data_IF_253026424948
#
_entry.id   IF_253026424948
#
_cell.length_a   1.000
_cell.length_b   1.000
_cell.length_c   1.000
_cell.angle_alpha   90.00
_cell.angle_beta   90.00
_cell.angle_gamma   90.00
#
_symmetry.space_group_name_H-M   'P 1'
#
loop_
_entity.id
_entity.type
_entity.pdbx_description
1 polymer ?
#
# COMPACT_ATOMS: atom_id res chain seq x y z
N UNK A 1 79.18 3.08 43.67
CA UNK A 1 78.63 3.78 42.71
C UNK A 1 77.70 3.12 41.60
N UNK A 2 76.64 2.50 41.32
CA UNK A 2 76.54 1.80 40.51
C UNK A 2 75.14 2.58 39.93
N UNK A 3 75.41 3.24 38.85
CA UNK A 3 74.30 3.45 38.13
C UNK A 3 73.50 2.70 37.28
N UNK A 4 71.98 2.64 37.69
CA UNK A 4 71.28 2.09 36.90
C UNK A 4 70.43 2.74 35.96
N UNK A 5 70.96 2.16 34.57
CA UNK A 5 70.10 2.68 33.34
C UNK A 5 68.82 1.75 33.08
N UNK A 6 67.43 3.20 33.44
CA UNK A 6 66.19 2.30 33.19
C UNK A 6 66.17 2.72 31.18
N UNK A 7 66.07 1.30 30.81
CA UNK A 7 65.58 1.55 29.24
C UNK A 7 63.81 1.67 29.25
N UNK A 8 63.02 2.70 28.52
CA UNK A 8 61.99 3.21 28.53
C UNK A 8 61.39 2.83 27.02
N UNK A 9 60.76 1.37 27.20
CA UNK A 9 60.19 0.63 25.65
C UNK A 9 59.14 1.43 25.34
N UNK A 10 58.98 2.03 24.62
CA UNK A 10 58.12 3.10 23.92
C UNK A 10 57.10 2.07 23.21
N UNK A 11 55.96 1.95 23.17
CA UNK A 11 54.75 0.68 22.69
C UNK A 11 54.41 2.15 21.75
N UNK A 12 54.42 1.47 20.07
CA UNK A 12 53.42 2.50 19.36
C UNK A 12 52.67 1.41 18.60
N UNK A 13 51.34 1.76 19.58
CA UNK A 13 50.42 1.33 19.05
C UNK A 13 49.95 1.92 17.70
N UNK A 14 49.75 0.92 16.96
CA UNK A 14 49.39 1.16 15.29
C UNK A 14 47.74 1.36 15.03
N UNK A 15 47.49 2.52 15.22
CA UNK A 15 45.71 2.83 14.69
C UNK A 15 45.70 2.48 13.97
N UNK A 16 44.68 1.22 13.03
CA UNK A 16 44.34 1.03 11.91
C UNK A 16 43.12 1.78 11.31
N UNK A 17 43.25 2.23 10.66
CA UNK A 17 42.25 3.65 10.42
C UNK A 17 41.08 2.00 10.00
N UNK A 18 39.86 2.17 10.29
CA UNK A 18 38.22 1.88 10.37
C UNK A 18 37.91 1.98 9.22
N UNK A 19 38.11 1.95 7.65
CA UNK A 19 37.21 2.37 6.67
C UNK A 19 36.55 2.00 6.35
N UNK A 20 34.87 3.01 7.47
CA UNK A 20 33.67 2.85 7.01
C UNK A 20 33.50 3.25 5.77
N UNK A 21 32.87 1.26 4.96
CA UNK A 21 31.97 1.61 3.95
C UNK A 21 30.97 2.63 4.07
N UNK A 22 30.78 3.40 3.45
CA UNK A 22 30.19 4.16 2.84
C UNK A 22 28.64 3.42 2.18
N UNK A 23 27.87 3.36 2.84
CA UNK A 23 26.67 2.49 2.59
C UNK A 23 26.24 3.49 1.07
N UNK A 24 26.50 3.30 -0.40
CA UNK A 24 26.37 4.25 -1.07
C UNK A 24 24.42 3.79 -1.53
N UNK A 25 23.83 5.08 -0.95
CA UNK A 25 22.20 4.97 -1.39
C UNK A 25 21.77 5.25 -2.98
N UNK A 26 21.34 4.07 -3.54
CA UNK A 26 21.15 3.89 -4.74
C UNK A 26 20.55 4.71 -4.91
N UNK A 27 21.52 5.48 -6.37
CA UNK A 27 20.81 6.22 -7.24
C UNK A 27 18.89 5.87 -7.76
N UNK A 28 18.27 7.04 -7.14
CA UNK A 28 16.68 6.41 -7.64
C UNK A 28 16.72 6.55 -8.86
N UNK A 29 17.65 6.97 -10.15
CA UNK A 29 17.53 6.71 -11.49
C UNK A 29 17.69 5.72 -11.76
N UNK A 30 18.52 4.60 -11.04
CA UNK A 30 18.92 3.32 -11.57
C UNK A 30 17.58 2.17 -10.94
N UNK A 31 17.24 1.87 -12.28
CA UNK A 31 16.37 0.54 -12.34
C UNK A 31 17.00 -0.79 -11.82
N UNK A 32 16.90 -1.17 -10.64
CA UNK A 32 17.83 -2.51 -9.84
C UNK A 32 16.80 -3.62 -9.89
N UNK A 33 16.91 -4.53 -9.97
CA UNK A 33 16.44 -5.91 -9.72
C UNK A 33 15.14 -5.84 -8.57
N UNK A 34 16.27 -5.36 -7.17
CA UNK A 34 15.04 -5.83 -5.97
C UNK A 34 14.11 -3.77 -5.89
N UNK A 35 14.28 -3.41 -6.78
CA UNK A 35 13.42 -2.04 -7.11
C UNK A 35 12.14 -2.50 -8.15
N UNK A 36 12.60 -3.21 -8.95
CA UNK A 36 11.40 -3.99 -9.67
C UNK A 36 9.94 -4.80 -8.53
N UNK A 37 11.05 -5.36 -7.98
CA UNK A 37 10.36 -6.55 -7.20
C UNK A 37 9.49 -5.84 -5.96
N UNK A 38 10.18 -4.33 -5.47
CA UNK A 38 9.94 -3.62 -4.55
C UNK A 38 8.45 -3.24 -4.19
N UNK A 39 7.92 -2.87 -3.09
CA UNK A 39 6.75 -2.19 -2.67
C UNK A 39 7.13 -0.72 -2.59
N UNK A 40 6.25 0.09 -2.50
CA UNK A 40 5.18 0.04 -4.24
C UNK A 40 5.76 0.01 -4.87
N UNK A 41 4.57 -0.75 -6.07
CA UNK A 41 4.94 -1.09 -7.51
C UNK A 41 5.35 0.16 -8.54
N UNK A 42 6.37 -0.21 -9.23
CA UNK A 42 6.95 1.24 -9.75
C UNK A 42 5.62 1.64 -10.94
N UNK A 43 4.81 0.75 -11.08
CA UNK A 43 3.40 1.48 -11.79
C UNK A 43 2.24 2.02 -10.83
N UNK A 44 2.48 2.03 -9.70
CA UNK A 44 1.73 2.83 -8.58
C UNK A 44 0.47 1.95 -8.38
N UNK A 45 -0.54 3.05 -7.73
CA UNK A 45 -1.72 2.42 -7.95
C UNK A 45 -2.50 3.24 -8.76
N UNK A 46 -3.33 1.47 -9.13
CA UNK A 46 -3.99 1.16 -10.41
C UNK A 46 -5.47 1.24 -10.49
N UNK A 47 -6.17 1.98 -11.07
CA UNK A 47 -7.61 1.93 -10.69
C UNK A 47 -8.00 0.81 -11.26
N UNK A 48 -9.06 0.04 -10.30
CA UNK A 48 -9.34 -1.37 -10.81
C UNK A 48 -11.03 -1.51 -11.06
N UNK A 49 -12.34 -2.09 -11.81
CA UNK A 49 -13.36 -2.34 -11.84
C UNK A 49 -13.90 -1.03 -12.00
N UNK A 50 -13.36 -0.18 -13.07
CA UNK A 50 -13.96 1.01 -13.21
C UNK A 50 -15.14 1.17 -13.59
N UNK A 51 -16.29 1.92 -13.05
CA UNK A 51 -17.45 2.05 -13.44
C UNK A 51 -18.18 3.39 -13.91
N UNK A 52 -19.07 4.05 -14.83
CA UNK A 52 -19.85 5.23 -14.46
C UNK A 52 -20.95 4.85 -13.57
N UNK A 53 -20.87 6.10 -13.22
CA UNK A 53 -22.57 6.25 -12.39
C UNK A 53 -23.73 6.39 -13.45
N UNK A 54 -24.75 6.04 -13.15
CA UNK A 54 -25.79 6.16 -14.29
C UNK A 54 -26.27 7.49 -14.52
N UNK A 55 -25.57 8.26 -13.79
CA UNK A 55 -26.29 9.48 -14.71
C UNK A 55 -24.83 10.08 -15.44
N UNK A 56 -24.10 9.80 -15.39
CA UNK A 56 -22.80 10.12 -16.13
C UNK A 56 -21.96 11.15 -15.04
N UNK A 57 -21.60 11.24 -14.33
CA UNK A 57 -21.21 12.60 -13.38
C UNK A 57 -20.24 12.28 -12.68
N UNK A 58 -20.10 10.78 -12.44
CA UNK A 58 -19.12 9.99 -11.50
C UNK A 58 -18.48 8.93 -11.98
N UNK A 59 -17.17 8.78 -11.70
CA UNK A 59 -16.55 7.61 -12.32
C UNK A 59 -16.08 6.74 -10.73
N UNK A 60 -16.64 5.83 -10.50
CA UNK A 60 -15.87 5.24 -9.42
C UNK A 60 -15.19 3.68 -9.68
N UNK A 61 -13.92 3.36 -9.15
CA UNK A 61 -13.23 2.46 -9.09
C UNK A 61 -12.46 2.44 -7.93
N UNK A 62 -11.94 0.82 -7.76
CA UNK A 62 -10.91 0.90 -6.76
C UNK A 62 -9.91 0.67 -6.83
N UNK A 63 -8.76 0.79 -5.69
CA UNK A 63 -7.53 1.79 -5.76
C UNK A 63 -7.00 1.19 -4.25
N UNK A 64 -5.64 0.17 -4.70
CA UNK A 64 -5.15 0.45 -3.68
C UNK A 64 -4.57 1.39 -2.86
N UNK A 65 -4.20 0.72 -1.27
CA UNK A 65 -3.83 1.84 -0.35
C UNK A 65 -1.93 1.87 -0.26
N UNK A 66 -1.78 3.32 -0.37
CA UNK A 66 -0.39 3.38 -0.37
C UNK A 66 0.48 2.36 0.40
N UNK A 67 -0.59 2.24 1.75
CA UNK A 67 0.50 1.56 2.74
C UNK A 67 0.52 0.13 3.14
N UNK A 68 -0.60 -0.51 1.97
CA UNK A 68 -1.08 -1.99 1.96
C UNK A 68 -1.73 -1.84 0.60
N UNK A 69 -0.49 -2.56 -0.27
CA UNK A 69 -1.26 -2.47 -1.73
C UNK A 69 -2.28 -3.72 -1.74
N UNK A 70 -2.35 -4.56 -0.78
CA UNK A 70 -3.51 -6.02 -0.68
C UNK A 70 -4.68 -5.36 -0.75
N UNK A 71 -4.79 -4.61 0.09
CA UNK A 71 -6.50 -3.44 0.71
C UNK A 71 -6.71 -2.58 -0.57
N UNK A 72 -8.37 -2.74 -0.94
CA UNK A 72 -8.37 -2.28 -1.63
C UNK A 72 -9.40 -1.11 -1.07
N UNK A 73 -9.67 0.43 -1.23
CA UNK A 73 -10.81 0.98 -1.11
C UNK A 73 -11.55 2.02 -2.29
N UNK A 74 -12.77 1.75 -1.50
CA UNK A 74 -13.20 2.56 -3.42
C UNK A 74 -13.53 4.17 -3.21
N UNK A 75 -13.03 4.50 -4.58
CA UNK A 75 -13.04 5.75 -4.91
C UNK A 75 -13.45 6.50 -5.53
N UNK A 76 -14.31 7.46 -5.56
CA UNK A 76 -14.95 8.26 -6.97
C UNK A 76 -13.80 9.70 -7.73
N UNK A 77 -14.30 9.84 -8.79
CA UNK A 77 -13.74 10.98 -9.61
C UNK A 77 -14.96 11.33 -10.56
N UNK A 78 -15.22 13.02 -10.24
CA UNK A 78 -15.79 13.75 -11.30
C UNK A 78 -15.39 13.82 -12.23
N UNK A 79 -16.61 12.88 -14.03
CA UNK A 79 -15.93 13.46 -14.66
C UNK A 79 -15.74 14.34 -15.13
N UNK A 80 -16.22 15.17 -14.95
CA UNK A 80 -15.73 17.18 -15.51
C UNK A 80 -14.06 17.08 -14.34
N UNK A 81 -14.38 18.35 -14.34
CA UNK A 81 -12.66 18.76 -13.58
C UNK A 81 -13.31 18.71 -11.87
N UNK A 82 -11.93 18.21 -10.93
CA UNK A 82 -12.56 17.69 -9.84
C UNK A 82 -11.15 16.74 -9.44
N UNK A 83 -10.46 16.49 -8.16
CA UNK A 83 -10.34 15.49 -7.57
C UNK A 83 -10.73 14.06 -7.48
N UNK A 84 -10.37 13.25 -7.13
CA UNK A 84 -10.41 11.78 -6.55
C UNK A 84 -10.63 11.74 -5.34
N UNK A 85 -11.87 11.59 -4.61
CA UNK A 85 -12.34 11.19 -3.37
C UNK A 85 -12.58 9.95 -2.98
N UNK A 86 -12.63 9.29 -1.57
CA UNK A 86 -12.76 8.33 -1.42
C UNK A 86 -14.14 7.91 -0.82
N UNK A 87 -15.20 6.80 -1.22
CA UNK A 87 -16.31 6.92 -0.96
C UNK A 87 -16.25 5.83 -0.35
N UNK A 88 -15.33 4.90 0.14
CA UNK A 88 -15.24 3.56 1.18
C UNK A 88 -14.06 3.41 1.54
N UNK A 89 -14.09 3.72 2.65
CA UNK A 89 -12.46 3.44 3.46
C UNK A 89 -12.81 1.79 3.92
N UNK A 90 -11.83 0.86 3.75
CA UNK A 90 -12.53 -0.48 4.00
C UNK A 90 -12.19 -0.42 5.58
N UNK A 91 -11.02 0.01 5.79
CA UNK A 91 -9.94 -0.20 7.51
C UNK A 91 -11.18 0.79 8.28
N UNK A 92 -11.34 2.04 8.11
CA UNK A 92 -12.61 2.50 8.67
C UNK A 92 -13.91 2.05 9.02
N UNK A 93 -14.33 1.44 7.96
CA UNK A 93 -15.29 0.11 8.51
C UNK A 93 -15.08 -0.82 9.09
N UNK A 94 -14.44 -1.71 8.55
CA UNK A 94 -13.85 -2.45 9.55
C UNK A 94 -12.32 -2.95 10.16
N UNK A 95 -12.01 -1.84 11.07
CA UNK A 95 -11.00 -2.10 11.65
C UNK A 95 -10.05 -3.37 12.14
N UNK A 96 -10.57 -4.06 12.15
CA UNK A 96 -10.14 -5.79 12.74
C UNK A 96 -10.89 -6.78 11.83
N UNK A 97 -10.31 -6.42 10.22
CA UNK A 97 -10.66 -7.37 9.22
C UNK A 97 -10.62 -8.91 9.81
N UNK A 98 -11.70 -9.87 10.77
CA UNK A 98 -11.28 -10.97 11.32
C UNK A 98 -11.00 -12.00 10.38
N UNK A 99 -10.76 -13.36 10.48
CA UNK A 99 -10.55 -14.73 9.38
C UNK A 99 -11.61 -14.29 8.58
N UNK A 100 -11.59 -14.18 7.31
CA UNK A 100 -12.63 -14.63 6.37
C UNK A 100 -13.66 -16.06 6.77
N UNK A 101 -15.14 -16.18 6.35
CA UNK A 101 -15.20 -17.82 6.60
C UNK A 101 -15.09 -18.49 5.44
N UNK A 102 -15.19 -19.50 6.03
CA UNK A 102 -15.07 -20.39 5.02
C UNK A 102 -15.97 -20.57 3.33
N UNK A 103 -17.18 -20.07 3.48
CA UNK A 103 -17.48 -19.90 2.08
C UNK A 103 -16.99 -18.38 1.74
N UNK A 104 -17.05 -17.66 1.94
CA UNK A 104 -15.88 -16.90 1.60
C UNK A 104 -14.64 -16.27 0.92
N UNK A 105 -13.69 -17.55 1.69
CA UNK A 105 -12.36 -17.80 1.09
C UNK A 105 -12.76 -18.69 -0.12
N UNK A 106 -13.37 -19.66 -0.15
CA UNK A 106 -14.04 -20.42 -1.05
C UNK A 106 -14.26 -19.96 -2.28
N UNK A 107 -15.40 -18.64 -1.97
CA UNK A 107 -15.91 -17.83 -2.90
C UNK A 107 -14.42 -16.97 -3.89
N UNK A 108 -13.43 -16.17 -3.24
CA UNK A 108 -12.24 -15.47 -3.38
C UNK A 108 -11.58 -16.48 -4.46
N UNK A 109 -11.19 -17.74 -3.89
CA UNK A 109 -10.37 -18.98 -4.64
C UNK A 109 -11.01 -19.04 -5.79
N UNK A 110 -11.95 -19.25 -5.89
CA UNK A 110 -12.70 -19.55 -7.50
C UNK A 110 -12.94 -18.30 -8.62
N UNK A 111 -12.79 -16.89 -7.68
CA UNK A 111 -12.49 -16.01 -8.30
C UNK A 111 -11.25 -14.97 -8.58
N UNK A 112 -9.74 -16.02 -7.76
CA UNK A 112 -9.09 -15.74 -8.58
C UNK A 112 -8.71 -14.29 -7.70
N UNK A 113 -9.42 -13.77 -6.23
CA UNK A 113 -9.62 -12.51 -5.57
C UNK A 113 -8.59 -12.81 -4.46
N UNK A 114 -7.72 -11.89 -4.58
CA UNK A 114 -6.27 -12.07 -3.60
C UNK A 114 -6.28 -10.90 -2.79
N UNK A 115 -7.09 -9.59 -3.51
CA UNK A 115 -7.16 -8.70 -2.44
C UNK A 115 -7.88 -8.59 -1.37
N UNK A 116 -7.61 -7.66 -0.34
CA UNK A 116 -8.72 -7.40 0.61
C UNK A 116 -9.36 -6.18 0.55
N UNK A 117 -10.50 -6.09 1.67
CA UNK A 117 -11.40 -4.64 1.71
C UNK A 117 -11.96 -4.88 0.46
N UNK A 118 -12.34 -4.04 -0.10
CA UNK A 118 -13.53 -3.86 -1.28
C UNK A 118 -13.23 -4.06 -2.46
N UNK A 119 -13.46 -5.32 -2.54
CA UNK A 119 -13.29 -6.11 -3.72
C UNK A 119 -14.07 -6.29 -4.87
N UNK A 120 -15.04 -5.38 -4.92
CA UNK A 120 -16.64 -5.45 -5.84
C UNK A 120 -17.55 -4.70 -5.19
N UNK A 121 -18.40 -3.72 -5.96
CA UNK A 121 -19.06 -2.59 -5.68
C UNK A 121 -20.06 -2.25 -6.71
N UNK A 122 -21.25 -2.17 -6.61
CA UNK A 122 -22.65 -1.71 -7.66
C UNK A 122 -22.90 -0.20 -7.64
N UNK A 123 -23.60 0.14 -8.77
CA UNK A 123 -24.06 1.54 -8.35
C UNK A 123 -25.79 0.95 -7.92
N UNK A 124 -26.28 2.09 -7.41
CA UNK A 124 -27.85 1.67 -7.32
C UNK A 124 -28.54 2.36 -8.90
N UNK A 125 -29.77 2.25 -9.16
CA UNK A 125 -30.30 2.34 -10.35
C UNK A 125 -30.58 4.40 -11.02
N UNK A 126 -30.52 4.83 -9.93
CA UNK A 126 -30.66 5.94 -9.70
C UNK A 126 -29.42 7.03 -9.47
N UNK A 127 -27.91 6.06 -9.59
CA UNK A 127 -26.63 6.91 -9.26
C UNK A 127 -26.31 7.43 -7.86
N UNK A 128 -27.30 7.41 -6.64
CA UNK A 128 -26.97 7.88 -5.71
C UNK A 128 -26.55 7.55 -4.32
N UNK A 129 -26.87 5.74 -4.45
CA UNK A 129 -25.91 5.18 -4.14
C UNK A 129 -24.75 4.38 -4.46
N UNK A 130 -24.11 3.98 -3.57
CA UNK A 130 -23.01 2.30 -4.31
C UNK A 130 -22.81 1.46 -3.30
N UNK A 131 -23.26 0.33 -3.19
CA UNK A 131 -23.58 -1.00 -2.61
C UNK A 131 -22.24 -1.62 -2.59
N UNK A 132 -21.63 -2.14 -1.58
CA UNK A 132 -20.23 -2.61 -1.41
C UNK A 132 -20.21 -3.72 -0.70
N UNK A 133 -19.81 -5.27 -0.87
CA UNK A 133 -19.71 -5.74 0.25
C UNK A 133 -18.64 -6.02 0.97
N UNK A 134 -18.16 -5.99 1.99
CA UNK A 134 -17.06 -6.04 2.87
C UNK A 134 -17.12 -7.05 3.84
N UNK A 135 -16.05 -7.68 3.91
CA UNK A 135 -16.03 -9.38 5.16
C UNK A 135 -17.38 -9.77 5.46
N UNK A 136 -18.63 -9.99 4.33
CA UNK A 136 -19.73 -10.10 4.95
C UNK A 136 -21.31 -9.50 4.62
N UNK A 137 -20.60 -8.71 5.10
CA UNK A 137 -21.83 -7.41 5.31
C UNK A 137 -21.92 -6.97 4.20
N UNK A 138 -23.21 -6.46 3.77
CA UNK A 138 -23.58 -4.70 2.45
C UNK A 138 -23.31 -3.67 3.13
N UNK A 139 -22.57 -2.84 2.65
CA UNK A 139 -22.31 -1.49 3.01
C UNK A 139 -22.67 -0.58 2.21
N UNK A 140 -23.89 0.01 2.29
CA UNK A 140 -24.54 1.27 1.29
C UNK A 140 -23.56 2.56 1.53
N UNK A 141 -23.02 3.25 0.37
CA UNK A 141 -22.47 4.27 0.64
C UNK A 141 -23.66 5.37 -0.24
N UNK A 142 -23.74 6.61 0.40
CA UNK A 142 -23.94 7.64 -0.06
C UNK A 142 -23.12 8.58 -1.15
N UNK A 143 -23.26 8.61 -2.71
CA UNK A 143 -22.80 9.44 -3.58
C UNK A 143 -21.73 10.64 -3.12
N UNK A 144 -22.34 11.36 -2.20
CA UNK A 144 -21.60 12.41 -1.80
C UNK A 144 -20.73 12.74 -0.63
N UNK A 145 -20.55 11.17 0.16
CA UNK A 145 -19.39 11.03 1.29
C UNK A 145 -20.38 11.05 2.54
#
# INVERSE_FOLDING_TARGET
>A
MRNKLLASTLFLAALSPFSAAVAQTPDPAVLTPERVFANPSLAGPVAKSVSLSPDGELVAFLRSREDDVDVLDLWAAPTGDGEPFKLIDARALVPDAGELSEAEKARRERMRISQRGVVEYAWDQQGRYILAPLEGDIFLAEREG
#
